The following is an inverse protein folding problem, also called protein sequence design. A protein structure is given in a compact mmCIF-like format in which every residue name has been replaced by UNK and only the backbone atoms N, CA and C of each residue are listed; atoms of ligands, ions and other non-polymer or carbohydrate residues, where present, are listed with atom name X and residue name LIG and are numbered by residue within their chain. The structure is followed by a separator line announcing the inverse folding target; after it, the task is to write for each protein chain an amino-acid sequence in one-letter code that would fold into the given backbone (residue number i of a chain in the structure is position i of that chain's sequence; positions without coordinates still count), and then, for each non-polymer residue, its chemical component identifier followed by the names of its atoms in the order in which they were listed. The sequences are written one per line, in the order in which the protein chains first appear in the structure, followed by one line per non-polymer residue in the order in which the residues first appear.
data_IF_743885520721
#
_entry.id   IF_743885520721
#
_cell.length_a   1.000
_cell.length_b   1.000
_cell.length_c   1.000
_cell.angle_alpha   90.00
_cell.angle_beta   90.00
_cell.angle_gamma   90.00
#
_symmetry.space_group_name_H-M   'P 1'
#
loop_
_entity.id
_entity.type
_entity.pdbx_description
1 polymer ?
#
# COMPACT_ATOMS: atom_id res chain seq x y z
N UNK A 1 -48.72 -23.70 -37.49
CA UNK A 1 -47.22 -24.53 -37.53
C UNK A 1 -46.33 -23.55 -36.78
N UNK A 2 -45.52 -22.81 -37.78
CA UNK A 2 -45.12 -21.54 -37.09
C UNK A 2 -44.62 -21.14 -36.03
N UNK A 3 -46.03 -20.42 -35.59
CA UNK A 3 -45.96 -19.99 -33.80
C UNK A 3 -45.77 -21.23 -32.72
N UNK A 4 -45.88 -22.42 -33.00
CA UNK A 4 -45.73 -23.56 -32.05
C UNK A 4 -44.58 -23.95 -31.88
N UNK A 5 -43.57 -23.95 -33.51
CA UNK A 5 -42.37 -24.10 -33.07
C UNK A 5 -41.58 -23.10 -32.37
N UNK A 6 -42.23 -21.65 -32.81
CA UNK A 6 -41.25 -20.42 -31.78
C UNK A 6 -41.84 -20.70 -30.22
N UNK A 7 -43.03 -21.11 -29.66
CA UNK A 7 -42.85 -21.60 -28.47
C UNK A 7 -42.24 -22.43 -27.95
N UNK A 8 -42.21 -23.48 -28.44
CA UNK A 8 -41.46 -24.75 -28.45
C UNK A 8 -39.50 -24.24 -28.32
N UNK A 9 -39.22 -23.51 -28.78
CA UNK A 9 -37.76 -22.84 -29.06
C UNK A 9 -37.37 -22.18 -27.99
N UNK A 10 -38.56 -20.72 -28.08
CA UNK A 10 -38.69 -20.26 -26.94
C UNK A 10 -38.51 -20.85 -25.59
N UNK A 11 -39.74 -22.08 -25.26
CA UNK A 11 -39.29 -23.01 -24.12
C UNK A 11 -38.01 -23.71 -23.76
N UNK A 12 -37.27 -23.94 -24.91
CA UNK A 12 -36.54 -24.72 -24.50
C UNK A 12 -35.00 -23.78 -24.39
N UNK A 13 -35.24 -22.74 -25.13
CA UNK A 13 -34.37 -21.54 -24.38
C UNK A 13 -34.38 -21.33 -22.72
N UNK A 14 -35.72 -21.13 -22.58
CA UNK A 14 -36.09 -20.84 -21.43
C UNK A 14 -35.68 -21.79 -20.22
N UNK A 15 -35.89 -23.15 -20.62
CA UNK A 15 -35.47 -24.30 -19.69
C UNK A 15 -33.83 -24.71 -19.98
N UNK A 16 -33.27 -24.61 -20.84
CA UNK A 16 -32.03 -24.25 -20.40
C UNK A 16 -30.92 -22.66 -20.32
N UNK A 17 -31.58 -22.12 -20.26
CA UNK A 17 -31.19 -20.92 -19.81
C UNK A 17 -30.64 -21.01 -18.24
N UNK A 18 -31.87 -21.74 -17.43
CA UNK A 18 -31.27 -22.41 -15.87
C UNK A 18 -30.47 -23.20 -15.58
N UNK A 19 -29.80 -23.70 -16.65
CA UNK A 19 -28.28 -24.42 -17.06
C UNK A 19 -27.33 -23.58 -16.93
N UNK A 20 -27.51 -22.44 -16.85
CA UNK A 20 -25.96 -21.61 -15.74
C UNK A 20 -25.86 -22.74 -14.74
N UNK A 21 -24.33 -23.18 -15.01
CA UNK A 21 -23.56 -23.95 -14.01
C UNK A 21 -23.75 -23.20 -12.26
N UNK A 22 -24.88 -23.32 -11.68
CA UNK A 22 -25.26 -23.72 -10.44
C UNK A 22 -23.79 -24.14 -9.72
N UNK A 23 -22.94 -23.27 -9.13
CA UNK A 23 -22.31 -24.59 -7.93
C UNK A 23 -22.85 -25.39 -7.73
N UNK A 24 -22.31 -26.73 -7.67
CA UNK A 24 -22.73 -27.67 -6.66
C UNK A 24 -23.21 -26.97 -5.39
N UNK A 25 -24.43 -27.62 -4.98
CA UNK A 25 -25.01 -26.95 -3.81
C UNK A 25 -23.82 -27.45 -2.19
N UNK A 26 -22.77 -28.70 -2.48
CA UNK A 26 -22.09 -28.82 -1.86
C UNK A 26 -21.39 -28.74 -1.92
N UNK A 27 -20.73 -27.23 -1.30
CA UNK A 27 -19.50 -26.33 -0.68
C UNK A 27 -19.43 -26.35 0.70
N UNK A 28 -17.77 -26.86 1.40
CA UNK A 28 -18.02 -26.40 2.05
C UNK A 28 -17.04 -25.12 2.34
N UNK A 29 -16.83 -24.62 3.76
CA UNK A 29 -16.18 -23.23 4.17
C UNK A 29 -14.79 -23.46 4.92
N UNK A 30 -13.84 -23.28 4.47
CA UNK A 30 -12.64 -23.18 4.99
C UNK A 30 -12.69 -22.06 5.58
N UNK A 31 -12.85 -21.81 6.85
CA UNK A 31 -12.11 -20.38 7.83
C UNK A 31 -10.90 -19.99 7.73
N UNK A 32 -9.88 -19.43 7.82
CA UNK A 32 -8.70 -18.79 8.03
C UNK A 32 -8.30 -17.31 8.73
N UNK A 33 -7.54 -17.77 9.93
CA UNK A 33 -7.00 -16.48 10.32
C UNK A 33 -5.37 -17.04 10.35
N UNK A 34 -4.46 -15.66 10.13
CA UNK A 34 -3.17 -15.55 9.28
C UNK A 34 -2.42 -15.35 10.57
N UNK A 35 -1.85 -15.67 11.19
CA UNK A 35 -0.81 -15.30 12.31
C UNK A 35 0.75 -15.05 11.94
N UNK A 36 1.36 -13.85 11.63
CA UNK A 36 2.72 -13.82 11.38
C UNK A 36 3.69 -13.07 12.59
N UNK A 37 4.55 -13.70 13.34
CA UNK A 37 5.51 -13.32 14.92
C UNK A 37 4.68 -13.15 15.79
N UNK A 38 3.49 -13.78 15.73
CA UNK A 38 2.82 -14.07 16.70
C UNK A 38 1.34 -12.84 17.09
N UNK A 39 0.94 -12.02 15.56
CA UNK A 39 0.28 -11.41 15.16
C UNK A 39 -0.56 -11.85 14.73
N UNK A 40 -1.86 -11.38 14.39
CA UNK A 40 -3.09 -11.97 13.87
C UNK A 40 -3.00 -10.49 12.35
N UNK A 41 -2.44 -10.85 11.13
CA UNK A 41 -2.68 -10.56 10.08
C UNK A 41 -4.04 -10.70 9.39
N UNK A 42 -4.91 -9.15 9.45
CA UNK A 42 -6.06 -8.96 8.57
C UNK A 42 -5.96 -9.16 6.96
N UNK A 43 -6.38 -10.46 6.40
CA UNK A 43 -6.38 -10.36 5.41
C UNK A 43 -7.60 -10.26 4.75
N UNK A 44 -7.28 -9.36 3.54
CA UNK A 44 -8.25 -8.52 2.51
C UNK A 44 -8.65 -9.43 1.42
N UNK A 45 -9.34 -9.73 0.23
CA UNK A 45 -9.96 -10.10 -0.90
C UNK A 45 -8.62 -9.22 -1.51
N UNK A 46 -8.05 -10.00 -2.09
CA UNK A 46 -6.96 -9.62 -3.32
C UNK A 46 -7.49 -8.72 -4.45
N UNK A 47 -6.99 -6.91 -4.46
CA UNK A 47 -6.80 -6.38 -5.78
C UNK A 47 -6.88 -7.24 -7.13
N UNK A 48 -6.10 -8.44 -7.10
CA UNK A 48 -5.36 -9.08 -8.21
C UNK A 48 -7.14 -10.19 -8.09
N UNK A 49 -7.66 -10.80 -7.67
CA UNK A 49 -8.69 -11.57 -7.54
C UNK A 49 -9.46 -11.75 -8.89
N UNK A 50 -8.52 -12.82 -9.77
CA UNK A 50 -9.39 -12.53 -11.36
C UNK A 50 -10.84 -13.04 -11.23
N UNK A 51 -11.66 -12.21 -12.53
CA UNK A 51 -12.97 -12.65 -12.28
C UNK A 51 -13.31 -13.87 -12.98
N UNK A 52 -11.79 -14.77 -13.92
CA UNK A 52 -11.86 -15.77 -14.75
C UNK A 52 -11.96 -17.15 -14.28
N UNK A 53 -12.98 -17.86 -13.91
CA UNK A 53 -13.36 -19.16 -13.82
C UNK A 53 -12.09 -19.92 -14.05
N UNK A 54 -11.62 -19.96 -15.20
CA UNK A 54 -10.88 -21.44 -15.57
C UNK A 54 -9.81 -20.69 -15.57
N UNK A 55 -9.00 -19.93 -14.39
CA UNK A 55 -8.01 -19.70 -13.96
C UNK A 55 -7.31 -20.76 -12.76
N UNK A 56 -6.20 -21.46 -13.25
CA UNK A 56 -5.99 -22.78 -12.46
C UNK A 56 -5.07 -22.10 -11.35
N UNK A 57 -4.65 -20.61 -11.00
CA UNK A 57 -4.17 -20.10 -10.12
C UNK A 57 -5.04 -19.01 -9.71
N UNK A 58 -5.63 -18.51 -8.98
CA UNK A 58 -6.43 -17.40 -8.60
C UNK A 58 -5.73 -16.57 -7.20
N UNK A 59 -5.01 -15.53 -7.52
CA UNK A 59 -4.47 -14.41 -5.82
C UNK A 59 -5.52 -14.40 -5.23
N UNK A 60 -6.12 -14.67 -4.17
CA UNK A 60 -7.19 -14.86 -3.26
C UNK A 60 -7.77 -13.33 -2.44
N UNK A 61 -6.58 -13.73 -1.59
CA UNK A 61 -6.16 -13.35 -0.42
C UNK A 61 -5.22 -12.18 -0.25
N UNK A 62 -5.11 -10.71 0.26
CA UNK A 62 -3.73 -10.04 0.88
C UNK A 62 -3.67 -9.49 1.64
N UNK A 63 -2.77 -9.03 2.86
CA UNK A 63 -2.51 -8.08 3.41
C UNK A 63 -1.02 -7.32 3.48
N UNK A 64 -1.63 -6.08 3.25
CA UNK A 64 -0.05 -5.48 2.30
C UNK A 64 0.28 -4.50 3.69
N UNK A 65 0.90 -4.18 3.60
CA UNK A 65 2.53 -3.16 4.02
C UNK A 65 3.29 -2.51 3.70
N UNK A 66 3.87 -1.59 3.70
CA UNK A 66 4.86 -0.93 3.39
C UNK A 66 6.19 -1.73 2.95
N UNK A 67 6.51 -2.53 4.21
CA UNK A 67 8.22 -3.32 3.77
C UNK A 67 7.73 -4.71 3.89
N UNK A 68 6.03 -5.37 4.47
CA UNK A 68 5.89 -6.54 4.36
C UNK A 68 4.36 -6.82 3.62
N UNK A 69 4.39 -7.76 2.77
CA UNK A 69 3.57 -8.17 2.34
C UNK A 69 2.92 -9.24 1.94
N UNK A 70 1.44 -9.85 2.75
CA UNK A 70 1.31 -11.25 2.84
C UNK A 70 0.41 -11.93 1.48
N UNK A 71 0.61 -12.54 0.52
CA UNK A 71 -0.84 -12.97 -0.26
C UNK A 71 -0.68 -14.05 -0.17
N UNK A 72 -2.23 -14.91 -0.74
CA UNK A 72 -2.77 -16.27 -0.60
C UNK A 72 -3.09 -16.62 -1.73
N UNK A 73 -2.72 -17.89 -2.29
CA UNK A 73 -3.17 -18.17 -3.75
C UNK A 73 -3.60 -19.46 -3.53
N UNK A 74 -4.71 -20.05 -4.50
CA UNK A 74 -5.42 -20.90 -4.52
C UNK A 74 -4.84 -21.33 -5.74
N UNK A 75 -3.97 -22.67 -6.12
CA UNK A 75 -3.68 -23.73 -6.96
C UNK A 75 -4.90 -24.73 -7.13
N UNK A 76 -5.97 -25.07 -8.26
CA UNK A 76 -6.86 -26.51 -8.17
C UNK A 76 -7.21 -26.31 -9.31
N UNK A 77 -7.86 -27.43 -10.03
CA UNK A 77 -8.56 -27.79 -11.01
C UNK A 77 -9.63 -27.30 -10.98
N UNK A 78 -10.52 -26.42 -10.16
CA UNK A 78 -11.86 -26.05 -9.78
C UNK A 78 -12.32 -24.89 -10.78
N UNK A 79 -13.28 -24.72 -11.84
CA UNK A 79 -13.17 -23.90 -12.50
C UNK A 79 -14.25 -23.30 -12.02
N UNK A 80 -15.21 -23.37 -10.78
CA UNK A 80 -16.08 -22.57 -9.94
C UNK A 80 -14.68 -21.57 -9.36
N UNK A 81 -15.35 -20.38 -9.09
CA UNK A 81 -15.38 -18.92 -8.14
C UNK A 81 -15.44 -19.62 -6.48
N UNK A 82 -14.02 -19.29 -6.15
CA UNK A 82 -13.62 -19.48 -5.12
C UNK A 82 -14.60 -18.27 -3.95
N UNK A 83 -15.00 -17.20 -4.34
CA UNK A 83 -15.72 -16.53 -3.68
C UNK A 83 -15.04 -16.48 -2.30
N UNK A 84 -13.89 -15.44 -2.06
CA UNK A 84 -12.74 -14.90 -1.05
C UNK A 84 -13.77 -14.37 -0.14
N UNK A 85 -14.02 -14.38 1.41
CA UNK A 85 -14.60 -13.46 2.24
C UNK A 85 -13.60 -12.91 2.93
N UNK A 86 -13.47 -11.68 3.93
CA UNK A 86 -13.18 -11.22 4.80
C UNK A 86 -14.24 -10.92 5.75
N UNK A 87 -13.99 -11.44 7.02
CA UNK A 87 -14.53 -11.21 8.44
C UNK A 87 -13.46 -10.63 9.11
N UNK A 88 -14.14 -8.96 9.16
CA UNK A 88 -12.84 -8.43 9.93
C UNK A 88 -13.11 -8.43 11.36
N UNK A 89 -14.08 -8.92 11.88
CA UNK A 89 -14.57 -8.88 13.47
C UNK A 89 -13.66 -10.06 13.89
N UNK A 90 -13.45 -11.02 13.54
CA UNK A 90 -13.09 -12.08 13.54
C UNK A 90 -11.36 -12.36 12.96
N UNK A 91 -10.96 -10.99 12.76
CA UNK A 91 -9.50 -11.00 11.69
C UNK A 91 -9.29 -12.24 11.09
N UNK A 92 -10.08 -12.32 10.51
CA UNK A 92 -10.12 -14.07 9.26
C UNK A 92 -10.89 -13.48 8.09
N UNK A 93 -10.34 -14.94 7.17
CA UNK A 93 -11.08 -14.37 6.15
C UNK A 93 -11.31 -16.53 5.97
N UNK A 94 -12.68 -16.26 5.14
CA UNK A 94 -13.11 -17.23 4.55
C UNK A 94 -13.28 -17.52 3.13
N UNK A 95 -13.13 -19.00 2.76
CA UNK A 95 -13.19 -19.66 1.24
C UNK A 95 -14.13 -20.76 0.96
N UNK A 96 -14.90 -20.56 0.23
CA UNK A 96 -15.45 -22.32 0.00
C UNK A 96 -15.13 -23.28 -1.57
N UNK A 97 -14.68 -23.95 -0.97
CA UNK A 97 -14.35 -25.27 -1.68
C UNK A 97 -15.30 -26.62 -2.10
N UNK A 98 -14.82 -27.06 -3.08
CA UNK A 98 -15.70 -28.32 -3.53
C UNK A 98 -15.38 -29.13 -2.18
N UNK A 99 -16.01 -30.32 -1.85
CA UNK A 99 -15.23 -31.26 -1.05
C UNK A 99 -14.28 -32.17 -1.64
N UNK A 100 -14.48 -32.35 -2.84
CA UNK A 100 -14.60 -33.84 -3.76
C UNK A 100 -12.51 -33.42 -4.25
N UNK A 101 -12.37 -31.84 -4.44
CA UNK A 101 -11.67 -31.23 -4.92
C UNK A 101 -9.90 -31.24 -4.23
N UNK A 102 -9.15 -31.40 -4.68
CA UNK A 102 -7.61 -31.12 -3.97
C UNK A 102 -7.64 -29.58 -4.39
N UNK A 103 -6.96 -28.78 -3.21
CA UNK A 103 -6.52 -27.63 -3.59
C UNK A 103 -4.80 -27.02 -2.95
N UNK A 104 -4.19 -26.41 -4.02
CA UNK A 104 -2.73 -26.06 -2.81
C UNK A 104 -3.58 -24.37 -2.67
N UNK A 105 -3.21 -23.72 -1.30
CA UNK A 105 -3.07 -22.77 -1.01
C UNK A 105 -1.97 -22.39 -0.57
N UNK A 106 -1.07 -21.27 -1.30
CA UNK A 106 0.18 -20.93 -1.27
C UNK A 106 0.12 -19.69 -0.71
N UNK A 107 0.81 -19.77 0.17
CA UNK A 107 0.91 -18.41 1.15
C UNK A 107 2.71 -17.44 1.05
N UNK A 108 2.61 -16.65 0.25
CA UNK A 108 3.72 -15.64 -0.04
C UNK A 108 3.50 -14.86 0.86
N UNK A 109 4.87 -14.54 1.74
CA UNK A 109 5.46 -13.79 2.71
C UNK A 109 6.78 -12.90 1.63
N UNK A 110 6.38 -11.25 1.36
CA UNK A 110 8.02 -10.49 0.98
C UNK A 110 7.76 -9.55 2.19
N UNK A 111 9.69 -9.72 2.70
CA UNK A 111 9.99 -9.08 3.51
C UNK A 111 10.83 -7.56 3.07
N UNK A 112 10.77 -6.71 2.79
CA UNK A 112 11.49 -5.10 2.61
C UNK A 112 11.19 -4.84 0.91
N UNK A 113 11.96 -3.87 0.62
CA UNK A 113 11.76 -3.34 -1.00
C UNK A 113 12.28 -4.17 -1.91
N UNK A 114 12.85 -5.27 -1.45
CA UNK A 114 13.21 -6.53 -2.54
C UNK A 114 12.24 -7.52 -2.57
N UNK A 115 11.59 -8.00 -4.26
CA UNK A 115 10.21 -8.84 -3.52
C UNK A 115 10.53 -9.50 -4.61
N UNK A 116 11.90 -10.19 -5.06
CA UNK A 116 12.48 -10.91 -5.78
C UNK A 116 11.98 -11.97 -5.28
N UNK A 117 12.31 -12.91 -3.93
CA UNK A 117 12.36 -13.87 -3.36
C UNK A 117 11.81 -13.99 -2.42
N UNK A 118 10.32 -14.43 -2.24
CA UNK A 118 8.96 -14.49 -1.22
C UNK A 118 9.65 -15.65 -0.65
N UNK A 119 9.34 -15.74 0.87
CA UNK A 119 9.34 -17.01 1.85
C UNK A 119 7.61 -17.37 1.21
N UNK A 120 7.70 -19.02 0.63
CA UNK A 120 6.66 -19.14 0.54
C UNK A 120 5.92 -20.50 1.91
N UNK A 121 4.66 -20.87 2.02
CA UNK A 121 4.12 -21.72 2.84
C UNK A 121 3.18 -22.57 2.00
N UNK A 122 3.08 -23.69 1.55
CA UNK A 122 2.28 -24.37 0.86
C UNK A 122 1.32 -24.69 1.67
N UNK A 123 -0.27 -25.20 1.79
CA UNK A 123 -1.01 -25.93 2.43
C UNK A 123 -1.59 -26.63 1.06
N UNK A 124 -2.04 -28.42 1.40
CA UNK A 124 -2.33 -29.01 0.69
C UNK A 124 -3.71 -29.14 1.45
N UNK A 125 -4.92 -28.86 0.18
CA UNK A 125 -6.43 -28.89 1.06
C UNK A 125 -6.84 -30.02 0.41
N UNK A 126 -7.42 -31.23 1.16
CA UNK A 126 -7.89 -32.70 0.51
C UNK A 126 -9.03 -33.14 1.03
N UNK A 127 -10.11 -33.44 0.57
CA UNK A 127 -11.37 -34.00 0.66
C UNK A 127 -12.19 -33.44 2.33
N UNK A 128 -12.26 -32.04 2.34
CA UNK A 128 -12.74 -31.42 3.29
C UNK A 128 -14.41 -31.91 3.34
N UNK A 129 -14.90 -32.48 4.33
CA UNK A 129 -16.14 -33.48 4.52
C UNK A 129 -17.47 -32.48 5.73
N UNK A 130 -16.32 -31.30 6.36
CA UNK A 130 -17.39 -30.31 7.26
C UNK A 130 -16.65 -28.96 6.59
N UNK A 131 -17.26 -27.79 6.53
CA UNK A 131 -16.79 -26.36 7.14
C UNK A 131 -15.46 -26.44 8.30
N UNK A 132 -14.52 -25.70 8.05
CA UNK A 132 -13.36 -25.71 9.07
C UNK A 132 -13.19 -24.77 9.58
N UNK A 133 -12.19 -24.61 10.14
CA UNK A 133 -11.10 -23.52 11.13
C UNK A 133 -9.95 -23.56 10.77
N UNK A 134 -8.86 -22.79 10.61
CA UNK A 134 -7.44 -23.23 10.77
C UNK A 134 -6.88 -21.78 11.12
N UNK A 135 -5.97 -21.67 12.09
CA UNK A 135 -5.04 -20.37 12.21
C UNK A 135 -3.45 -21.30 11.86
N UNK A 136 -3.51 -20.12 11.17
CA UNK A 136 -1.75 -20.18 10.26
C UNK A 136 -1.06 -19.58 11.05
N UNK A 137 0.04 -19.87 11.82
CA UNK A 137 1.04 -19.28 12.27
C UNK A 137 2.04 -19.67 10.86
N UNK A 138 2.83 -18.53 9.91
CA UNK A 138 3.07 -18.33 9.00
C UNK A 138 4.65 -19.43 8.96
N UNK A 139 4.70 -20.17 8.76
CA UNK A 139 5.84 -21.28 8.59
C UNK A 139 6.54 -21.15 7.06
N UNK A 140 7.44 -21.45 7.13
CA UNK A 140 8.12 -21.43 5.51
C UNK A 140 8.04 -23.32 5.30
N UNK A 141 7.38 -23.73 4.42
CA UNK A 141 7.70 -25.29 4.18
C UNK A 141 6.24 -25.71 3.37
N UNK A 142 5.99 -27.23 3.20
CA UNK A 142 4.86 -27.53 2.70
C UNK A 142 3.97 -28.23 3.62
N UNK A 143 2.82 -28.54 4.11
CA UNK A 143 1.92 -28.97 5.18
C UNK A 143 1.11 -29.09 4.45
N UNK A 144 0.17 -30.51 5.11
CA UNK A 144 -1.18 -30.84 4.59
C UNK A 144 -1.75 -30.54 6.14
N UNK A 145 -3.41 -30.05 5.26
CA UNK A 145 -4.26 -29.17 6.19
C UNK A 145 -4.60 -29.92 7.58
N UNK A 146 -4.83 -31.24 7.39
CA UNK A 146 -5.62 -31.91 8.66
C UNK A 146 -4.39 -32.13 9.66
N UNK A 147 -3.68 -32.07 9.37
CA UNK A 147 -2.11 -32.07 10.39
C UNK A 147 -1.52 -31.01 10.95
N UNK A 148 -2.14 -29.75 10.93
CA UNK A 148 -2.16 -28.35 11.12
C UNK A 148 -2.40 -28.08 12.55
N UNK A 149 -1.42 -27.57 13.50
CA UNK A 149 -1.33 -27.42 14.83
C UNK A 149 -2.89 -26.77 15.45
N UNK A 150 -3.27 -26.03 14.41
CA UNK A 150 -4.86 -25.30 14.69
C UNK A 150 -5.95 -25.89 14.16
N UNK A 151 -5.98 -26.59 12.96
CA UNK A 151 -6.54 -27.38 12.90
C UNK A 151 -8.31 -27.74 13.20
N UNK A 152 -9.26 -27.72 13.07
CA UNK A 152 -10.86 -27.91 13.45
C UNK A 152 -11.44 -27.81 12.47
N UNK A 153 -12.11 -29.16 12.52
CA UNK A 153 -13.94 -29.03 11.59
C UNK A 153 -14.62 -28.67 12.83
N UNK A 154 -15.87 -27.68 12.15
CA UNK A 154 -16.97 -27.31 12.56
C UNK A 154 -17.92 -28.39 12.89
N UNK A 155 -18.56 -28.28 13.41
CA UNK A 155 -20.13 -28.21 13.81
C UNK A 155 -21.23 -28.11 12.22
N UNK A 156 -21.96 -28.61 11.91
CA UNK A 156 -23.13 -28.17 11.23
C UNK A 156 -23.71 -26.69 11.15
N UNK A 157 -23.70 -26.04 10.52
CA UNK A 157 -24.08 -24.61 10.73
C UNK A 157 -23.32 -23.93 12.17
N UNK A 158 -22.64 -24.40 12.82
CA UNK A 158 -21.72 -23.58 13.55
C UNK A 158 -20.93 -22.76 12.66
N UNK A 159 -20.76 -21.04 13.86
CA UNK A 159 -19.83 -20.92 13.21
C UNK A 159 -18.25 -20.58 13.41
N UNK A 160 -17.58 -20.11 12.83
CA UNK A 160 -15.84 -20.61 13.32
C UNK A 160 -16.12 -19.67 14.90
N UNK A 161 -15.06 -20.03 15.60
CA UNK A 161 -14.73 -19.72 16.62
C UNK A 161 -13.09 -19.51 17.09
N UNK A 162 -12.38 -18.44 16.58
CA UNK A 162 -10.90 -18.33 16.79
C UNK A 162 -10.72 -17.74 18.19
N UNK A 163 -11.41 -17.71 18.50
CA UNK A 163 -11.33 -17.58 20.45
C UNK A 163 -10.59 -18.69 20.33
N UNK A 164 -9.37 -18.50 21.01
CA UNK A 164 -8.44 -19.77 21.62
C UNK A 164 -9.25 -20.64 22.56
N UNK A 165 -8.91 -22.01 21.72
CA UNK A 165 -8.60 -23.18 22.63
C UNK A 165 -8.02 -22.49 23.38
N UNK A 166 -8.79 -23.09 24.72
CA UNK A 166 -7.92 -23.33 25.84
C UNK A 166 -6.56 -23.77 26.18
N UNK A 167 -5.83 -22.21 26.52
CA UNK A 167 -3.82 -22.24 27.47
C UNK A 167 -3.10 -22.97 25.94
N UNK A 168 -3.30 -22.25 24.77
CA UNK A 168 -1.90 -21.79 23.93
C UNK A 168 -2.42 -20.41 23.16
N UNK A 169 -2.27 -19.21 24.30
CA UNK A 169 -1.91 -18.38 23.29
C UNK A 169 -0.88 -18.50 22.35
N UNK A 170 -1.01 -17.71 21.26
CA UNK A 170 -0.55 -17.78 20.03
C UNK A 170 0.89 -16.13 20.53
N UNK A 171 1.96 -16.64 21.42
CA UNK A 171 2.27 -15.34 21.85
C UNK A 171 3.47 -14.23 20.89
N UNK A 172 3.16 -13.16 20.97
CA UNK A 172 3.52 -12.04 20.29
C UNK A 172 5.44 -12.45 20.08
N UNK A 173 5.89 -12.43 19.16
CA UNK A 173 7.10 -12.77 19.25
C UNK A 173 8.09 -11.41 18.85
N UNK A 174 7.44 -10.28 18.76
CA UNK A 174 8.37 -9.33 18.63
C UNK A 174 8.32 -8.42 19.72
N UNK A 175 9.76 -7.84 19.55
CA UNK A 175 10.60 -7.57 20.83
C UNK A 175 9.98 -6.08 20.62
N UNK A 176 9.29 -5.74 22.09
CA UNK A 176 8.57 -3.94 22.75
C UNK A 176 9.89 -3.56 22.69
N UNK A 177 9.52 -2.32 21.78
CA UNK A 177 10.77 -1.18 21.60
C UNK A 177 10.47 -0.31 23.09
N UNK A 178 9.32 0.12 23.09
CA UNK A 178 8.64 1.40 23.70
C UNK A 178 7.42 1.11 24.24
N UNK A 179 6.80 2.00 25.43
CA UNK A 179 5.76 1.74 25.51
C UNK A 179 5.22 3.71 25.66
N UNK A 180 4.35 4.23 25.46
CA UNK A 180 3.63 5.35 25.17
C UNK A 180 2.51 5.23 26.65
N UNK A 181 2.40 6.60 27.61
CA UNK A 181 1.58 6.19 28.36
C UNK A 181 0.33 7.64 28.62
N UNK A 182 -0.23 7.31 29.30
CA UNK A 182 -1.56 8.90 29.21
C UNK A 182 -1.25 9.71 30.34
N UNK A 183 -1.65 10.58 30.59
CA UNK A 183 -1.10 11.84 31.66
C UNK A 183 -1.60 11.34 32.81
N UNK A 184 -2.88 10.24 33.27
CA UNK A 184 -2.98 9.53 34.68
C UNK A 184 -2.02 8.41 34.77
N UNK A 185 -0.81 8.28 33.82
CA UNK A 185 0.22 6.88 34.10
C UNK A 185 -0.20 5.34 33.10
N UNK A 186 -1.62 5.39 33.12
CA UNK A 186 -1.70 4.50 32.01
C UNK A 186 -1.37 4.30 30.80
N UNK A 187 -1.01 3.16 30.61
CA UNK A 187 -0.51 2.51 29.11
C UNK A 187 -1.40 3.25 28.14
N UNK A 188 -0.69 3.86 26.82
CA UNK A 188 -1.75 4.19 26.14
C UNK A 188 -1.53 3.33 25.18
N UNK A 189 0.16 3.07 24.75
CA UNK A 189 0.33 2.28 23.61
C UNK A 189 1.56 1.55 23.81
N UNK A 190 1.65 0.29 23.53
CA UNK A 190 2.97 -0.90 23.39
C UNK A 190 2.82 -0.79 21.72
N UNK A 191 4.42 -0.25 21.30
CA UNK A 191 5.31 -0.11 19.96
C UNK A 191 6.11 -1.88 20.11
N UNK A 192 6.03 -2.67 19.06
CA UNK A 192 6.84 -3.72 18.90
C UNK A 192 7.50 -3.54 17.52
N UNK A 193 8.84 -3.60 17.59
CA UNK A 193 9.77 -3.64 16.49
C UNK A 193 9.15 -4.87 15.39
N UNK A 194 8.88 -4.10 13.83
CA UNK A 194 8.59 -5.28 12.81
C UNK A 194 9.86 -5.59 12.25
N UNK A 195 10.88 -4.76 11.74
CA UNK A 195 11.99 -4.71 11.34
C UNK A 195 12.90 -3.46 11.89
N UNK A 196 14.02 -4.57 12.29
CA UNK A 196 15.20 -3.66 12.60
C UNK A 196 16.02 -2.28 12.27
N UNK A 197 15.87 -2.34 10.79
CA UNK A 197 16.48 -1.12 9.55
C UNK A 197 15.03 -0.32 9.27
N UNK A 198 14.13 -0.09 9.84
CA UNK A 198 13.24 0.40 9.05
C UNK A 198 12.02 0.85 10.45
N UNK A 199 11.40 2.01 10.05
CA UNK A 199 10.57 2.15 11.56
C UNK A 199 9.33 1.88 11.31
N UNK A 200 8.89 0.26 11.47
CA UNK A 200 7.78 -0.24 10.97
C UNK A 200 7.33 -0.49 12.17
N UNK A 201 6.48 -0.60 13.25
CA UNK A 201 6.12 -0.93 14.24
C UNK A 201 4.51 -1.99 14.45
N UNK A 202 4.58 -2.99 15.07
CA UNK A 202 3.07 -3.70 15.48
C UNK A 202 2.89 -2.74 16.63
N UNK A 203 1.80 -1.63 16.66
CA UNK A 203 1.31 -1.01 18.03
C UNK A 203 -0.35 -1.79 18.47
N UNK A 204 -0.04 -1.91 19.56
CA UNK A 204 -1.10 -1.91 20.76
C UNK A 204 -1.63 -0.71 21.40
N UNK A 205 -2.48 0.30 20.79
CA UNK A 205 -3.16 1.62 21.61
C UNK A 205 -4.27 0.60 22.46
N UNK A 206 -4.26 0.90 23.71
CA UNK A 206 -5.48 0.71 24.71
C UNK A 206 -6.36 1.97 24.91
N UNK A 207 -7.43 1.73 25.27
CA UNK A 207 -8.38 2.68 25.69
C UNK A 207 -8.16 3.21 27.06
N UNK A 208 -8.10 4.00 27.33
CA UNK A 208 -8.05 5.20 28.69
C UNK A 208 -9.10 4.88 29.72
N UNK A 209 -10.43 4.45 29.47
CA UNK A 209 -11.52 3.90 30.07
C UNK A 209 -11.42 2.25 30.65
N UNK A 210 -11.13 1.45 29.53
CA UNK A 210 -11.07 0.43 28.89
C UNK A 210 -10.32 -0.74 29.27
N UNK A 211 -8.76 -0.60 29.71
CA UNK A 211 -7.92 -1.28 29.62
C UNK A 211 -7.56 -2.68 28.74
N UNK A 212 -8.75 -3.47 28.49
CA UNK A 212 -9.01 -4.71 28.16
C UNK A 212 -9.23 -4.63 27.06
N UNK A 213 -9.97 -3.49 26.52
CA UNK A 213 -10.43 -2.96 25.16
C UNK A 213 -9.06 -2.72 24.81
N UNK A 214 -8.59 -3.21 23.17
CA UNK A 214 -7.15 -2.45 22.82
C UNK A 214 -8.08 -2.66 21.32
N UNK A 215 -7.08 -1.68 20.47
CA UNK A 215 -6.91 -1.94 19.32
C UNK A 215 -5.52 -1.74 18.66
N UNK A 216 -5.46 -2.89 17.48
CA UNK A 216 -3.85 -2.97 17.35
C UNK A 216 -3.41 -2.89 15.33
N UNK A 217 -2.54 -2.80 14.89
CA UNK A 217 -2.13 -3.08 13.93
C UNK A 217 -0.85 -2.59 13.59
N UNK A 218 -0.04 -2.22 12.16
CA UNK A 218 0.99 -1.74 11.73
C UNK A 218 1.19 -0.24 11.29
N UNK A 219 1.89 0.28 12.26
CA UNK A 219 2.44 1.57 12.09
C UNK A 219 3.87 2.00 11.51
N UNK A 220 4.04 3.20 10.77
CA UNK A 220 5.11 3.56 10.59
C UNK A 220 5.24 4.88 11.92
N UNK A 221 6.45 4.71 12.84
CA UNK A 221 7.13 6.03 13.67
C UNK A 221 7.81 7.01 13.06
N UNK A 222 6.78 7.84 12.34
CA UNK A 222 7.35 9.13 11.59
C UNK A 222 7.42 9.79 12.60
N UNK A 223 9.04 10.24 13.38
CA UNK A 223 9.37 11.39 14.49
C UNK A 223 9.23 12.42 13.85
N UNK A 224 8.33 13.36 13.68
CA UNK A 224 8.16 14.99 14.10
C UNK A 224 7.30 15.82 13.97
N UNK A 225 7.60 16.01 15.35
CA UNK A 225 6.64 17.16 15.84
C UNK A 225 5.58 18.19 14.94
N UNK A 226 4.31 17.92 14.48
CA UNK A 226 3.62 18.62 13.98
C UNK A 226 2.61 18.71 14.63
N UNK A 227 2.69 20.69 15.27
CA UNK A 227 0.89 20.86 15.54
C UNK A 227 0.34 21.03 14.40
N UNK A 228 -1.35 20.09 14.32
CA UNK A 228 -2.04 20.56 13.07
C UNK A 228 -3.11 20.73 13.81
N UNK A 229 -3.67 22.52 12.88
CA UNK A 229 -4.74 22.50 12.65
C UNK A 229 -5.06 22.25 11.99
N UNK A 230 -6.39 21.26 11.78
CA UNK A 230 -7.19 20.50 10.80
C UNK A 230 -8.00 22.07 9.98
N UNK A 231 -8.30 21.71 8.41
CA UNK A 231 -9.18 21.22 7.88
C UNK A 231 -8.73 20.15 6.52
N UNK A 232 -8.92 19.00 6.54
CA UNK A 232 -9.61 17.90 5.20
C UNK A 232 -10.84 17.47 5.13
N UNK A 233 -11.47 17.35 4.32
CA UNK A 233 -12.63 16.53 4.44
C UNK A 233 -12.42 14.91 4.15
N UNK A 234 -13.44 14.41 4.74
CA UNK A 234 -13.25 12.73 5.35
C UNK A 234 -13.29 12.13 3.84
N UNK A 235 -12.55 10.66 3.82
CA UNK A 235 -12.21 10.04 3.27
C UNK A 235 -12.86 8.66 2.77
N UNK A 236 -14.77 9.36 2.64
CA UNK A 236 -15.84 8.26 2.65
C UNK A 236 -16.31 8.04 0.98
N UNK A 237 -15.35 8.65 0.27
CA UNK A 237 -15.61 8.88 -1.31
C UNK A 237 -14.35 8.12 -2.16
N UNK A 238 -13.51 7.71 -1.58
CA UNK A 238 -12.73 6.86 -2.25
C UNK A 238 -11.95 5.77 -1.40
N UNK A 239 -12.77 4.55 -1.65
CA UNK A 239 -12.13 2.86 -1.29
C UNK A 239 -10.89 2.81 -1.49
N UNK A 240 -9.99 3.29 -2.78
CA UNK A 240 -9.13 2.47 -3.37
C UNK A 240 -7.81 3.09 -2.94
N UNK A 241 -7.96 4.44 -2.23
CA UNK A 241 -6.61 4.78 -1.92
C UNK A 241 -6.21 4.95 -0.51
N UNK A 242 -5.05 4.13 -0.68
CA UNK A 242 -4.14 4.42 0.97
C UNK A 242 -2.58 5.14 0.79
N UNK A 243 -2.60 5.80 0.52
CA UNK A 243 -1.15 6.13 0.36
C UNK A 243 -0.16 6.69 1.06
N UNK A 244 -0.18 6.89 2.44
CA UNK A 244 0.29 6.86 3.16
C UNK A 244 -0.23 6.82 4.57
N UNK A 245 0.51 6.12 5.34
CA UNK A 245 -0.30 6.09 6.92
C UNK A 245 -1.48 4.76 7.09
N UNK A 246 -1.07 3.52 7.27
CA UNK A 246 -2.25 2.33 7.42
C UNK A 246 -2.35 2.83 8.48
N UNK A 247 -3.83 2.83 9.21
CA UNK A 247 -4.28 2.60 10.62
C UNK A 247 -5.39 1.75 10.19
N UNK A 248 -5.29 0.14 10.35
CA UNK A 248 -6.76 -0.55 11.11
C UNK A 248 -7.11 -0.54 12.27
N UNK A 249 -7.32 0.77 12.95
CA UNK A 249 -8.28 0.77 14.66
C UNK A 249 -9.32 0.31 14.35
N UNK A 250 -9.44 -0.70 15.70
CA UNK A 250 -10.35 -1.90 15.74
C UNK A 250 -10.81 -1.79 17.08
N UNK A 251 -12.37 -0.95 17.21
CA UNK A 251 -12.48 -0.22 18.69
C UNK A 251 -13.81 -2.08 18.77
N UNK A 252 -13.74 -2.42 20.05
CA UNK A 252 -14.54 -3.40 20.53
C UNK A 252 -14.90 -4.29 19.21
N UNK A 253 -13.59 -4.75 18.37
CA UNK A 253 -14.04 -5.83 17.38
C UNK A 253 -14.67 -5.40 16.13
N UNK A 254 -15.11 -3.88 15.83
CA UNK A 254 -15.36 -3.18 14.87
C UNK A 254 -14.53 -2.66 14.35
N UNK A 255 -14.31 -2.25 12.73
CA UNK A 255 -13.18 -2.11 12.28
C UNK A 255 -13.36 -0.19 12.20
N UNK A 256 -12.80 0.27 12.48
CA UNK A 256 -13.05 1.94 12.58
C UNK A 256 -12.17 2.70 12.23
N UNK A 257 -11.99 2.89 11.07
CA UNK A 257 -10.88 3.74 9.91
C UNK A 257 -10.68 5.02 11.01
N UNK A 258 -9.84 5.10 11.56
CA UNK A 258 -8.98 6.12 12.03
C UNK A 258 -8.36 6.84 11.17
N UNK A 259 -8.96 7.89 10.71
CA UNK A 259 -7.90 9.11 9.77
C UNK A 259 -6.54 9.63 10.86
N UNK A 260 -5.25 8.93 10.35
CA UNK A 260 -4.31 9.39 10.80
C UNK A 260 -4.10 10.44 10.30
N UNK A 261 -4.03 11.90 11.56
CA UNK A 261 -3.04 13.12 11.11
C UNK A 261 -1.50 12.38 11.13
N UNK A 262 -0.95 12.42 10.00
CA UNK A 262 0.03 12.90 9.96
C UNK A 262 0.75 13.56 7.96
N UNK A 263 0.87 14.61 8.18
CA UNK A 263 2.15 15.58 7.23
C UNK A 263 2.10 14.48 5.79
N UNK A 264 1.52 15.22 4.84
CA UNK A 264 2.00 15.39 3.45
C UNK A 264 3.21 16.03 3.48
N UNK A 265 4.20 15.37 3.44
CA UNK A 265 5.65 15.34 2.89
C UNK A 265 6.20 13.70 2.51
N UNK A 266 5.85 13.19 1.24
CA UNK A 266 7.26 12.50 1.07
C UNK A 266 8.40 13.02 0.23
N UNK A 267 9.59 12.24 0.95
CA UNK A 267 10.47 12.76 0.40
C UNK A 267 11.12 11.46 0.12
N UNK A 268 12.28 11.42 -1.22
CA UNK A 268 12.73 10.58 -2.23
C UNK A 268 14.06 10.20 -2.58
N UNK A 269 15.28 9.84 -2.35
CA UNK A 269 16.75 10.29 -1.84
C UNK A 269 17.31 8.94 -2.98
N UNK A 270 18.03 9.66 -3.78
CA UNK A 270 19.02 8.91 -4.72
C UNK A 270 20.53 9.30 -4.81
N UNK A 271 21.36 8.23 -4.33
CA UNK A 271 22.51 8.47 -4.10
C UNK A 271 23.82 7.85 -5.61
N UNK A 272 24.57 8.91 -5.52
CA UNK A 272 26.01 8.21 -6.52
C UNK A 272 26.30 6.73 -5.83
N UNK A 273 27.18 5.64 -6.23
CA UNK A 273 27.97 4.55 -6.23
C UNK A 273 28.85 4.88 -4.82
N UNK A 274 29.48 6.14 -4.85
CA UNK A 274 30.31 7.02 -3.99
C UNK A 274 29.78 6.98 -2.38
N UNK A 275 28.36 7.27 -2.74
CA UNK A 275 27.53 7.51 -1.22
C UNK A 275 27.48 9.22 -1.06
N UNK A 276 27.35 9.67 -1.94
CA UNK A 276 26.88 11.26 -2.30
C UNK A 276 25.90 11.31 -2.83
N UNK A 277 24.81 12.59 -2.38
CA UNK A 277 23.73 12.27 -2.39
C UNK A 277 23.82 12.98 -3.74
N UNK A 278 22.50 11.78 -4.94
CA UNK A 278 22.48 12.12 -6.23
C UNK A 278 20.99 13.16 -6.69
N UNK A 279 20.13 12.96 -5.81
CA UNK A 279 19.21 13.99 -5.72
C UNK A 279 18.25 13.63 -4.57
N UNK A 280 17.33 14.54 -4.17
CA UNK A 280 16.27 15.14 -3.35
C UNK A 280 14.72 15.33 -4.18
N UNK A 281 13.81 14.58 -3.82
CA UNK A 281 12.56 14.76 -4.15
C UNK A 281 11.53 14.80 -3.15
N UNK A 282 10.98 15.97 -2.88
CA UNK A 282 9.96 16.19 -2.04
C UNK A 282 8.53 16.46 -2.69
N UNK A 283 7.06 15.45 -2.31
CA UNK A 283 6.17 15.68 -3.19
C UNK A 283 5.02 16.41 -2.33
N UNK A 284 4.44 16.95 -2.76
CA UNK A 284 2.93 17.69 -2.18
C UNK A 284 1.71 17.06 -2.14
N UNK A 285 0.69 17.55 -2.00
CA UNK A 285 -0.58 17.27 -1.46
C UNK A 285 -1.37 16.02 -2.44
N UNK A 286 -0.77 15.95 -3.99
CA UNK A 286 -1.34 15.21 -4.82
C UNK A 286 -0.37 14.29 -5.70
N UNK A 287 0.71 14.27 -5.37
CA UNK A 287 1.71 13.08 -6.13
C UNK A 287 2.36 14.18 -6.75
N UNK A 288 1.79 15.13 -6.72
CA UNK A 288 3.32 15.75 -7.62
C UNK A 288 4.86 16.67 -6.79
N UNK A 289 5.22 16.25 -7.90
CA UNK A 289 7.04 17.11 -6.83
C UNK A 289 6.66 17.99 -6.75
N UNK A 290 6.81 18.87 -5.50
CA UNK A 290 6.52 19.51 -4.83
C UNK A 290 8.22 20.71 -4.91
N UNK A 291 9.04 19.72 -4.76
CA UNK A 291 11.03 20.09 -5.12
C UNK A 291 11.49 19.02 -5.90
N UNK A 292 12.42 19.58 -6.41
CA UNK A 292 13.01 18.51 -6.68
C UNK A 292 14.75 19.15 -6.70
N UNK A 293 15.51 18.70 -5.82
CA UNK A 293 17.15 18.91 -6.45
C UNK A 293 18.10 17.94 -6.53
N UNK A 294 18.79 18.22 -8.02
CA UNK A 294 20.01 17.04 -8.54
C UNK A 294 21.57 17.99 -8.40
N UNK A 295 21.88 16.99 -7.36
CA UNK A 295 23.35 17.20 -7.18
C UNK A 295 24.52 16.96 -8.03
N UNK A 296 25.80 17.10 -8.24
CA UNK A 296 26.90 16.72 -8.78
C UNK A 296 27.70 15.86 -8.01
N UNK A 297 28.22 14.93 -8.11
CA UNK A 297 29.28 14.20 -7.40
C UNK A 297 30.14 15.01 -6.21
N UNK A 298 30.54 16.07 -6.76
CA UNK A 298 30.92 16.91 -5.72
C UNK A 298 30.10 17.37 -4.39
N UNK A 299 29.27 17.29 -4.28
CA UNK A 299 27.82 17.93 -3.45
C UNK A 299 27.21 19.28 -3.79
N UNK A 300 27.49 19.68 -5.39
CA UNK A 300 27.19 21.22 -5.61
C UNK A 300 26.03 20.87 -6.45
N UNK A 301 24.72 21.94 -5.89
CA UNK A 301 23.58 21.73 -6.49
C UNK A 301 23.67 21.90 -8.32
N UNK A 302 23.37 21.06 -8.90
CA UNK A 302 23.17 21.35 -10.32
C UNK A 302 21.71 22.13 -10.87
N UNK A 303 21.03 21.24 -10.30
CA UNK A 303 19.26 21.47 -10.19
C UNK A 303 18.38 21.84 -9.71
N UNK A 304 17.57 22.49 -9.39
CA UNK A 304 16.50 22.69 -8.38
C UNK A 304 15.22 23.17 -8.77
N UNK A 305 14.48 22.30 -8.99
CA UNK A 305 12.51 22.93 -9.42
C UNK A 305 11.92 23.05 -7.64
N UNK A 306 11.44 24.25 -7.93
CA UNK A 306 9.95 24.39 -6.79
C UNK A 306 8.83 24.81 -7.77
N UNK A 307 7.81 23.86 -6.84
CA UNK A 307 6.70 24.68 -7.51
C UNK A 307 6.39 26.24 -7.11
N UNK A 308 5.42 26.61 -7.64
CA UNK A 308 5.64 28.25 -7.99
C UNK A 308 4.61 28.44 -6.99
N UNK A 309 2.92 27.61 -7.20
CA UNK A 309 2.13 28.16 -6.26
C UNK A 309 0.78 26.89 -7.01
N UNK A 310 -0.25 26.72 -6.26
CA UNK A 310 -0.91 25.37 -6.43
C UNK A 310 -1.37 25.00 -7.52
N UNK A 311 -1.10 25.84 -8.66
CA UNK A 311 -1.11 25.12 -9.98
C UNK A 311 0.29 24.17 -10.44
N UNK A 312 0.36 23.97 -11.75
CA UNK A 312 1.90 23.31 -12.21
C UNK A 312 2.74 24.00 -12.52
N UNK A 313 2.72 24.68 -12.18
CA UNK A 313 3.95 25.80 -12.70
C UNK A 313 4.83 25.76 -11.71
N UNK A 314 6.25 25.67 -12.32
CA UNK A 314 7.86 25.44 -11.59
C UNK A 314 8.68 26.67 -12.06
N UNK A 315 9.27 26.64 -11.43
CA UNK A 315 11.22 26.94 -11.63
C UNK A 315 11.98 26.17 -11.10
N UNK A 316 12.37 26.15 -12.53
CA UNK A 316 13.71 25.27 -12.68
C UNK A 316 14.79 25.55 -12.63
N UNK A 317 15.90 26.18 -11.57
CA UNK A 317 16.73 26.58 -11.58
C UNK A 317 18.32 25.76 -11.47
N UNK A 318 18.75 26.05 -12.51
CA UNK A 318 20.06 25.13 -12.97
C UNK A 318 21.55 26.13 -13.39
N UNK A 319 22.60 25.35 -12.38
CA UNK A 319 23.59 26.17 -12.07
C UNK A 319 24.76 25.45 -12.70
N UNK A 320 25.70 26.38 -14.20
CA UNK A 320 26.41 25.82 -14.21
C UNK A 320 27.88 26.31 -13.68
N UNK A 321 29.05 25.14 -13.56
CA UNK A 321 30.13 25.61 -13.37
C UNK A 321 30.89 25.20 -14.15
N UNK A 322 32.31 25.51 -13.89
CA UNK A 322 33.64 25.07 -14.36
C UNK A 322 33.93 23.81 -13.62
N UNK A 323 35.21 23.50 -14.44
CA UNK A 323 35.76 22.14 -13.86
C UNK A 323 36.76 22.30 -12.70
N UNK A 324 36.61 23.54 -12.07
CA UNK A 324 37.36 23.50 -10.60
C UNK A 324 35.69 23.75 -9.43
N UNK A 325 34.65 23.78 -10.01
CA UNK A 325 33.62 23.69 -9.19
C UNK A 325 33.18 25.49 -9.14
N UNK A 326 33.80 26.66 -9.66
CA UNK A 326 32.99 27.75 -9.83
C UNK A 326 31.75 27.95 -10.44
N UNK A 327 30.89 28.49 -9.62
CA UNK A 327 29.50 29.41 -10.59
C UNK A 327 30.12 29.80 -11.61
N UNK A 328 29.94 29.67 -13.19
CA UNK A 328 29.67 30.70 -14.09
C UNK A 328 28.57 31.09 -14.24
N UNK A 329 27.16 30.28 -14.08
CA UNK A 329 25.96 30.80 -14.74
C UNK A 329 24.59 29.98 -13.97
N UNK A 330 23.88 30.73 -14.04
CA UNK A 330 22.17 30.27 -13.20
C UNK A 330 21.22 30.47 -14.61
N UNK A 331 20.45 29.38 -15.31
CA UNK A 331 19.53 29.56 -15.88
C UNK A 331 18.27 29.18 -14.84
N UNK A 332 17.50 30.06 -14.71
CA UNK A 332 15.73 30.13 -14.25
C UNK A 332 14.85 30.36 -15.65
N UNK A 333 14.11 28.48 -15.81
CA UNK A 333 13.45 28.07 -16.60
C UNK A 333 11.63 28.07 -15.84
N UNK A 334 11.07 28.57 -16.18
CA UNK A 334 9.73 28.91 -16.02
C UNK A 334 8.98 27.82 -16.75
N UNK A 335 8.07 26.75 -16.28
CA UNK A 335 6.89 25.68 -16.67
C UNK A 335 5.88 25.67 -16.50
N UNK A 336 4.58 25.40 -17.25
CA UNK A 336 3.47 25.14 -17.19
C UNK A 336 3.11 24.15 -16.76
N UNK A 337 3.83 22.76 -17.01
CA UNK A 337 3.71 21.39 -16.69
C UNK A 337 4.70 20.77 -16.28
N UNK A 338 5.22 21.07 -14.66
CA UNK A 338 5.84 19.97 -14.47
C UNK A 338 7.50 20.63 -14.18
N UNK A 339 8.22 19.73 -13.88
CA UNK A 339 9.42 20.43 -13.14
C UNK A 339 10.84 19.49 -13.95
N UNK A 340 10.21 19.48 -15.71
CA UNK A 340 10.81 19.17 -16.64
C UNK A 340 10.93 20.50 -17.56
N UNK A 341 11.56 20.60 -18.33
CA UNK A 341 12.19 21.77 -19.64
C UNK A 341 11.30 21.53 -20.72
N UNK A 342 10.10 20.87 -20.87
CA UNK A 342 9.15 20.39 -22.25
C UNK A 342 8.13 21.65 -22.07
N UNK A 343 7.74 22.53 -21.61
CA UNK A 343 6.60 23.18 -21.85
C UNK A 343 6.97 24.52 -21.18
N UNK A 344 8.23 25.18 -21.59
CA UNK A 344 8.81 26.09 -20.90
C UNK A 344 8.04 27.41 -21.66
N UNK A 345 7.49 28.29 -20.80
CA UNK A 345 6.90 29.90 -21.07
C UNK A 345 8.16 31.01 -20.80
N UNK A 346 8.82 30.62 -19.98
CA UNK A 346 10.19 31.94 -19.73
C UNK A 346 11.87 31.27 -19.82
N UNK A 347 12.46 31.99 -20.10
CA UNK A 347 13.60 31.38 -19.63
C UNK A 347 14.55 32.71 -19.29
N UNK A 348 15.06 33.01 -18.31
CA UNK A 348 16.02 33.76 -17.70
C UNK A 348 17.65 33.32 -17.70
N UNK A 349 18.31 34.52 -17.98
CA UNK A 349 19.65 33.93 -17.51
C UNK A 349 20.33 34.68 -16.71
N UNK A 350 21.45 34.51 -15.47
CA UNK A 350 22.15 35.40 -14.87
C UNK A 350 23.39 35.24 -14.46
N UNK A 351 24.17 36.38 -14.18
CA UNK A 351 25.66 36.06 -13.66
C UNK A 351 25.89 35.74 -12.56
N UNK A 352 27.10 35.00 -12.50
CA UNK A 352 27.25 34.29 -11.17
C UNK A 352 26.62 35.48 -10.07
N UNK A 353 26.97 36.69 -10.12
CA UNK A 353 26.84 37.49 -8.97
C UNK A 353 25.08 37.62 -8.83
N UNK A 354 24.18 36.77 -9.49
CA UNK A 354 22.86 36.86 -9.43
C UNK A 354 21.72 37.73 -10.22
N UNK A 355 22.65 39.00 -11.06
CA UNK A 355 22.28 39.99 -11.94
C UNK A 355 21.62 39.32 -12.86
N UNK A 356 20.31 39.76 -13.73
CA UNK A 356 19.73 39.17 -14.51
C UNK A 356 20.86 39.74 -15.99
N UNK A 357 20.95 38.39 -16.61
CA UNK A 357 22.21 38.70 -18.06
C UNK A 357 21.18 38.93 -19.26
N UNK A 358 20.03 37.91 -19.16
CA UNK A 358 18.92 37.46 -20.21
C UNK A 358 17.39 37.26 -19.96
N UNK A 359 16.67 37.99 -20.74
CA UNK A 359 15.13 37.62 -20.06
C UNK A 359 14.70 37.01 -21.28
N UNK A 360 13.73 35.86 -21.60
CA UNK A 360 13.40 35.34 -22.87
C UNK A 360 12.52 34.70 -22.74
N UNK A 361 11.20 35.45 -23.03
CA UNK A 361 9.91 35.04 -23.38
C UNK A 361 9.29 34.04 -24.44
N UNK A 362 8.87 32.69 -23.80
CA UNK A 362 8.74 31.60 -25.25
C UNK A 362 7.10 31.52 -25.81
N UNK A 363 6.45 31.77 -24.92
CA UNK A 363 4.78 31.64 -24.72
C UNK A 363 4.51 33.03 -25.52
N UNK A 364 3.44 32.81 -26.34
CA UNK A 364 2.76 34.23 -27.10
C UNK A 364 3.55 34.80 -27.88
N UNK A 365 3.45 36.69 -27.62
CA UNK A 365 4.75 36.45 -28.44
C UNK A 365 6.08 37.05 -27.77
N UNK A 366 6.74 35.83 -28.87
CA UNK A 366 8.31 35.68 -29.01
C UNK A 366 8.97 37.43 -28.26
N UNK A 367 9.61 37.53 -27.24
CA UNK A 367 10.91 38.73 -26.76
C UNK A 367 11.90 37.98 -26.14
N UNK A 368 13.22 38.62 -26.72
CA UNK A 368 14.21 38.64 -25.78
C UNK A 368 14.88 39.99 -25.47
N UNK A 369 15.58 40.27 -24.40
CA UNK A 369 16.07 41.14 -23.52
C UNK A 369 17.46 40.95 -22.76
N UNK A 370 18.48 41.53 -23.44
CA UNK A 370 19.81 41.51 -22.58
C UNK A 370 20.22 42.92 -21.68
N UNK A 371 20.51 42.41 -20.45
CA UNK A 371 21.18 43.03 -19.76
C UNK A 371 22.77 42.93 -19.36
N UNK A 372 23.23 44.25 -18.74
CA UNK A 372 24.32 44.61 -18.76
C UNK A 372 24.40 44.20 -17.00
N UNK A 373 25.78 43.79 -16.53
CA UNK A 373 25.58 43.76 -14.78
C UNK A 373 25.45 44.65 -14.13
N UNK A 374 25.31 45.89 -14.62
CA UNK A 374 24.63 46.73 -13.70
C UNK A 374 23.04 47.17 -14.30
N UNK A 375 22.55 46.51 -14.71
CA UNK A 375 20.84 46.53 -15.01
C UNK A 375 20.82 47.10 -16.24
N UNK A 376 21.47 48.04 -16.77
CA UNK A 376 21.01 48.49 -18.25
C UNK A 376 21.06 47.29 -19.19
N UNK A 377 20.07 47.80 -20.03
CA UNK A 377 19.67 47.28 -20.92
C UNK A 377 20.85 46.94 -21.86
N UNK A 378 20.94 46.31 -23.24
CA UNK A 378 21.92 45.95 -23.89
C UNK A 378 20.96 46.29 -25.08
N UNK A 379 20.92 47.45 -26.27
CA UNK A 379 20.10 46.94 -27.09
C UNK A 379 20.60 46.38 -27.79
N UNK A 380 20.21 45.83 -28.90
CA UNK A 380 20.98 44.90 -29.95
C UNK A 380 21.32 45.59 -30.94
#
# INVERSE_FOLDING_TARGET
MIRIIQYILFGTFLLNSTNGFSQSTNTVELNIQFYDQGICYPMEISSKYPSSQHLKTKTILQSSAYYSTLYAEVISKDTADLKPQSNHELQASSMQFNPELTYELIVYKYNGFDRSEPEAMVIKISKLKNDTQLIIPFKKGDFDLQEMEFFKELETNSPPKFKSIEDKEIKNKLKLDSTAYFSNGSIKANYYIVADNFPLYFVKEFDSINRNSYAQGLSLLTNYNLKLEQPYKTIWEDSGNTKYGYWEYFENGKRIKHELWASAMSHQYIWYSSGILKSSMEFGRTNNTAKYTYYLENGLIKEQSIKVDKTRQYIIKSNIYSSNGTLIQINTFKSLDGYTKHDLYKREIFYPSGKIKMEEILEGSYNIKYFNEDGTTKSK
#
